data_IF_949368961342
#
_entry.id   IF_949368961342
#
_cell.length_a   1.000
_cell.length_b   1.000
_cell.length_c   1.000
_cell.angle_alpha   90.00
_cell.angle_beta   90.00
_cell.angle_gamma   90.00
#
_symmetry.space_group_name_H-M   'P 1'
#
loop_
_entity.id
_entity.type
_entity.pdbx_description
1 polymer ?
#
# COMPACT_ATOMS: atom_id res chain seq x y z
N UNK A 1 5.25 38.88 30.98
CA UNK A 1 4.47 38.42 29.52
C UNK A 1 5.89 37.92 28.92
N UNK A 2 5.77 36.46 29.14
CA UNK A 2 6.84 35.79 28.18
C UNK A 2 6.87 36.10 26.89
N UNK A 3 8.00 36.10 26.15
CA UNK A 3 8.45 36.72 24.97
C UNK A 3 7.22 36.41 23.81
N UNK A 4 6.65 37.19 23.12
CA UNK A 4 5.46 37.02 22.11
C UNK A 4 5.82 35.89 20.99
N UNK A 5 7.07 36.60 20.63
CA UNK A 5 7.40 35.57 19.49
C UNK A 5 7.46 33.88 19.98
N UNK A 6 7.79 33.71 21.28
CA UNK A 6 7.83 32.21 21.89
C UNK A 6 6.43 31.60 21.88
N UNK A 7 5.66 32.50 22.32
CA UNK A 7 4.05 32.16 23.17
C UNK A 7 3.56 31.92 21.83
N UNK A 8 3.78 33.26 20.74
CA UNK A 8 3.20 32.51 19.08
C UNK A 8 3.61 31.14 18.58
N UNK A 9 4.59 30.74 19.11
CA UNK A 9 5.18 29.68 18.18
C UNK A 9 4.73 28.45 19.37
N UNK A 10 4.59 28.65 20.51
CA UNK A 10 4.29 27.35 21.57
C UNK A 10 2.49 27.40 21.03
N UNK A 11 1.52 28.46 20.76
CA UNK A 11 0.62 28.43 20.68
C UNK A 11 0.28 27.39 19.42
N UNK A 12 1.00 28.09 18.10
CA UNK A 12 0.61 26.86 16.50
C UNK A 12 1.51 25.94 16.77
N UNK A 13 2.61 25.46 17.94
CA UNK A 13 2.51 24.32 17.86
C UNK A 13 1.46 23.12 18.56
N UNK A 14 0.99 23.88 19.45
CA UNK A 14 -0.04 23.44 20.44
C UNK A 14 -1.73 23.18 19.46
N UNK A 15 -1.77 24.17 18.48
CA UNK A 15 -3.04 24.13 17.41
C UNK A 15 -2.86 23.16 16.62
N UNK A 16 -1.64 23.19 16.01
CA UNK A 16 -1.11 22.12 15.03
C UNK A 16 -1.27 20.48 15.87
N UNK A 17 -0.61 20.22 16.94
CA UNK A 17 -0.93 18.93 17.28
C UNK A 17 -2.37 18.64 17.83
N UNK A 18 -2.85 19.23 18.09
CA UNK A 18 -4.55 19.43 18.62
C UNK A 18 -5.24 19.01 17.10
N UNK A 19 -5.20 19.53 15.88
CA UNK A 19 -5.57 19.47 14.83
C UNK A 19 -4.98 18.03 14.21
N UNK A 20 -4.20 17.79 14.64
CA UNK A 20 -3.33 16.20 13.81
C UNK A 20 -4.27 15.39 15.06
N UNK A 21 -4.45 15.21 16.28
CA UNK A 21 -4.79 14.41 17.29
C UNK A 21 -6.52 14.52 17.00
N UNK A 22 -7.16 14.94 16.30
CA UNK A 22 -8.59 15.23 16.65
C UNK A 22 -9.12 14.90 15.09
N UNK A 23 -9.61 14.19 15.57
CA UNK A 23 -10.94 13.06 14.54
C UNK A 23 -11.77 13.87 13.77
N UNK A 24 -11.88 13.89 12.81
CA UNK A 24 -12.80 14.07 11.53
C UNK A 24 -14.13 13.23 11.65
N UNK A 25 -14.84 13.08 12.45
CA UNK A 25 -16.30 12.33 12.65
C UNK A 25 -16.98 12.49 11.61
N UNK A 26 -17.12 13.72 10.89
CA UNK A 26 -18.16 13.74 9.74
C UNK A 26 -17.41 13.13 8.43
N UNK A 27 -16.36 13.21 8.26
CA UNK A 27 -15.31 12.97 6.56
C UNK A 27 -15.98 11.96 5.99
N UNK A 28 -15.95 12.02 4.89
CA UNK A 28 -16.72 10.86 4.18
C UNK A 28 -15.50 10.42 3.06
N UNK A 29 -15.28 9.39 2.71
CA UNK A 29 -14.70 8.65 1.58
C UNK A 29 -15.28 9.69 0.22
N UNK A 30 -14.49 10.57 -0.31
CA UNK A 30 -15.00 11.45 -1.99
C UNK A 30 -14.89 10.73 -2.84
N UNK A 31 -15.34 10.79 -3.91
CA UNK A 31 -15.42 10.05 -5.41
C UNK A 31 -14.11 9.70 -5.95
N UNK A 32 -13.30 10.54 -5.86
CA UNK A 32 -12.06 10.10 -6.48
C UNK A 32 -11.23 8.47 -5.43
N UNK A 33 -11.73 8.68 -4.41
CA UNK A 33 -11.22 7.54 -3.64
C UNK A 33 -11.91 6.03 -3.78
N UNK A 34 -13.20 6.18 -3.69
CA UNK A 34 -14.66 5.23 -4.63
C UNK A 34 -13.93 4.70 -5.82
N UNK A 35 -13.49 5.84 -6.97
CA UNK A 35 -13.16 5.48 -8.45
C UNK A 35 -11.76 4.28 -7.77
N UNK A 36 -10.59 5.55 -7.09
CA UNK A 36 -9.48 4.20 -7.31
C UNK A 36 -9.36 2.79 -6.96
N UNK A 37 -10.20 2.76 -5.60
CA UNK A 37 -10.50 1.30 -4.94
C UNK A 37 -11.15 0.62 -6.20
N UNK A 38 -12.30 1.06 -6.63
CA UNK A 38 -12.71 -0.02 -7.56
C UNK A 38 -12.09 -0.43 -8.97
N UNK A 39 -10.87 0.89 -9.20
CA UNK A 39 -10.26 0.38 -10.62
C UNK A 39 -8.86 -1.00 -10.18
N UNK A 40 -8.52 -0.68 -8.56
CA UNK A 40 -7.88 -1.66 -8.16
C UNK A 40 -8.44 -2.61 -7.88
N UNK A 41 -9.44 -2.74 -7.38
CA UNK A 41 -10.16 -4.37 -6.70
C UNK A 41 -10.48 -4.90 -8.23
N UNK A 42 -10.60 -4.21 -9.47
CA UNK A 42 -10.81 -4.92 -11.13
C UNK A 42 -9.83 -5.26 -11.01
N UNK A 43 -8.69 -4.87 -10.91
CA UNK A 43 -7.35 -5.34 -11.25
C UNK A 43 -6.90 -6.53 -10.61
N UNK A 44 -6.85 -6.02 -9.18
CA UNK A 44 -6.61 -7.17 -8.38
C UNK A 44 -7.14 -8.50 -8.78
N UNK A 45 -8.47 -8.57 -9.43
CA UNK A 45 -9.36 -9.49 -9.55
C UNK A 45 -8.82 -10.07 -11.18
N UNK A 46 -8.55 -9.11 -11.98
CA UNK A 46 -7.84 -9.59 -13.46
C UNK A 46 -6.60 -10.25 -13.17
N UNK A 47 -5.85 -10.11 -12.24
CA UNK A 47 -4.54 -10.57 -12.18
C UNK A 47 -4.99 -11.82 -11.21
N UNK A 48 -5.60 -12.15 -10.42
CA UNK A 48 -6.15 -13.08 -9.66
C UNK A 48 -6.38 -14.31 -10.80
N UNK A 49 -7.18 -13.88 -11.12
CA UNK A 49 -7.93 -14.49 -12.73
C UNK A 49 -6.61 -14.98 -13.72
N UNK A 50 -5.82 -14.38 -13.95
CA UNK A 50 -4.66 -14.45 -14.81
C UNK A 50 -3.47 -15.75 -13.97
N UNK A 51 -3.26 -15.75 -12.46
CA UNK A 51 -2.40 -16.51 -12.21
C UNK A 51 -2.97 -17.69 -11.81
N UNK A 52 -4.69 -17.57 -12.02
CA UNK A 52 -5.39 -19.25 -11.66
C UNK A 52 -5.15 -19.72 -13.08
N UNK A 53 -5.56 -19.30 -14.11
CA UNK A 53 -5.26 -19.39 -15.55
C UNK A 53 -3.74 -19.71 -16.22
N UNK A 54 -2.81 -19.71 -15.47
CA UNK A 54 -1.42 -19.80 -15.85
C UNK A 54 -1.16 -21.54 -14.82
N UNK A 55 -1.63 -21.13 -13.72
CA UNK A 55 -1.56 -22.09 -12.62
C UNK A 55 -2.03 -23.76 -13.29
N UNK A 56 -3.38 -23.16 -14.16
CA UNK A 56 -4.53 -24.08 -14.78
C UNK A 56 -3.06 -24.85 -15.91
N UNK A 57 -2.86 -23.89 -16.46
CA UNK A 57 -2.03 -24.41 -17.59
C UNK A 57 -0.24 -25.18 -17.19
N UNK A 58 0.28 -24.51 -16.66
CA UNK A 58 1.46 -25.48 -15.99
C UNK A 58 1.25 -26.68 -15.40
N UNK A 59 -0.53 -27.04 -14.63
CA UNK A 59 -0.62 -28.59 -14.35
C UNK A 59 -0.58 -29.46 -15.49
N UNK A 60 -1.14 -28.99 -16.45
CA UNK A 60 -0.76 -29.68 -18.07
C UNK A 60 0.39 -29.91 -18.69
N UNK A 61 1.48 -28.79 -18.74
CA UNK A 61 2.31 -29.53 -19.08
C UNK A 61 3.43 -30.18 -18.37
N UNK A 62 3.98 -30.93 -19.43
CA UNK A 62 5.13 -31.94 -18.44
C UNK A 62 6.41 -31.21 -18.00
N UNK A 63 6.60 -31.51 -16.54
CA UNK A 63 7.42 -31.16 -15.95
C UNK A 63 8.78 -30.59 -16.82
N UNK A 64 8.95 -29.71 -17.08
CA UNK A 64 10.78 -29.43 -17.67
C UNK A 64 11.32 -29.88 -16.95
N UNK A 65 12.51 -30.44 -17.59
CA UNK A 65 13.77 -31.01 -16.56
C UNK A 65 14.37 -29.97 -15.74
N UNK A 66 14.56 -29.94 -14.65
CA UNK A 66 15.53 -29.96 -13.55
C UNK A 66 16.27 -28.50 -13.88
N UNK A 67 17.07 -28.94 -15.09
CA UNK A 67 17.91 -27.88 -15.35
C UNK A 67 17.33 -26.57 -16.27
N UNK A 68 16.42 -26.64 -17.01
CA UNK A 68 15.65 -25.82 -17.55
C UNK A 68 14.82 -24.64 -16.43
N UNK A 69 14.38 -25.30 -15.47
CA UNK A 69 14.22 -24.26 -14.34
C UNK A 69 15.06 -23.61 -13.64
N UNK A 70 16.10 -24.14 -12.84
CA UNK A 70 17.07 -23.83 -12.22
C UNK A 70 17.66 -22.48 -13.25
N UNK A 71 17.77 -22.55 -14.67
CA UNK A 71 18.51 -21.44 -15.82
C UNK A 71 17.14 -20.65 -15.81
N UNK A 72 15.67 -20.97 -15.85
CA UNK A 72 14.75 -20.18 -15.44
C UNK A 72 14.78 -19.37 -14.73
N UNK A 73 14.92 -19.12 -13.25
CA UNK A 73 14.81 -18.82 -11.99
C UNK A 73 16.48 -17.89 -11.82
N UNK A 74 17.73 -18.08 -12.64
CA UNK A 74 18.36 -17.44 -13.05
C UNK A 74 18.31 -16.52 -13.73
N UNK A 75 17.45 -16.29 -14.95
CA UNK A 75 16.78 -15.52 -15.73
C UNK A 75 15.58 -14.68 -15.25
N UNK A 76 14.96 -15.14 -14.29
CA UNK A 76 13.89 -14.68 -13.58
C UNK A 76 14.72 -13.67 -12.34
N UNK A 77 16.05 -14.12 -11.90
CA UNK A 77 16.30 -13.42 -10.99
C UNK A 77 17.30 -12.05 -11.57
N UNK A 78 17.90 -11.86 -12.59
CA UNK A 78 18.37 -11.37 -13.62
C UNK A 78 17.53 -10.19 -14.34
N UNK A 79 16.34 -10.57 -13.96
CA UNK A 79 15.19 -9.35 -15.21
C UNK A 79 15.45 -8.26 -14.01
N UNK A 80 15.18 -7.25 -14.26
CA UNK A 80 15.09 -5.36 -13.61
C UNK A 80 13.76 -6.16 -13.54
N UNK A 81 13.34 -6.16 -12.44
CA UNK A 81 11.46 -6.40 -11.63
C UNK A 81 11.10 -4.44 -12.27
N UNK A 82 11.82 -3.37 -11.81
CA UNK A 82 11.66 -1.92 -11.78
C UNK A 82 11.23 -1.74 -13.79
N UNK A 83 12.22 -2.15 -14.04
CA UNK A 83 11.89 -1.76 -15.84
C UNK A 83 10.86 -2.77 -16.51
N UNK A 84 10.32 -3.90 -15.67
CA UNK A 84 9.24 -4.66 -16.41
C UNK A 84 7.84 -3.79 -16.89
N UNK A 85 7.13 -3.47 -18.12
CA UNK A 85 6.38 -2.88 -18.75
C UNK A 85 5.31 -3.63 -18.00
N UNK A 86 4.96 -4.80 -18.34
CA UNK A 86 3.74 -5.36 -18.39
C UNK A 86 3.74 -6.50 -17.05
N UNK A 87 3.46 -6.67 -16.15
CA UNK A 87 3.94 -7.24 -14.98
C UNK A 87 2.93 -8.89 -15.15
N UNK A 88 1.86 -8.67 -16.24
CA UNK A 88 1.39 -9.80 -16.49
C UNK A 88 2.28 -10.74 -17.86
N UNK A 89 3.29 -10.51 -17.84
CA UNK A 89 4.21 -11.22 -18.74
C UNK A 89 5.45 -11.01 -18.63
N UNK A 90 6.69 -11.60 -17.74
CA UNK A 90 7.80 -11.55 -17.76
C UNK A 90 8.97 -11.79 -19.08
N UNK A 91 8.13 -11.87 -20.21
CA UNK A 91 8.75 -12.41 -21.19
C UNK A 91 9.12 -13.60 -21.73
N UNK A 92 8.22 -14.31 -20.45
CA UNK A 92 8.23 -16.17 -21.22
C UNK A 92 7.01 -16.39 -21.08
N UNK A 93 6.32 -15.67 -21.19
CA UNK A 93 4.49 -15.85 -20.19
C UNK A 93 4.27 -16.18 -19.04
N UNK A 94 5.69 -16.51 -18.49
CA UNK A 94 4.93 -15.99 -16.53
C UNK A 94 4.40 -14.87 -16.09
N UNK A 95 3.45 -14.83 -15.53
CA UNK A 95 3.25 -13.56 -14.97
C UNK A 95 4.03 -13.18 -14.03
N UNK A 96 4.49 -11.91 -13.56
CA UNK A 96 5.48 -11.75 -12.12
C UNK A 96 4.58 -12.20 -10.89
N UNK A 97 3.41 -12.31 -10.73
CA UNK A 97 2.23 -12.87 -9.41
C UNK A 97 2.36 -14.62 -9.97
N UNK A 98 2.60 -15.21 -10.69
CA UNK A 98 2.45 -16.10 -10.63
C UNK A 98 2.66 -17.56 -9.54
N UNK A 99 3.80 -17.11 -8.84
CA UNK A 99 4.03 -17.94 -7.21
C UNK A 99 2.91 -17.13 -6.08
N UNK A 100 2.34 -16.26 -6.21
CA UNK A 100 1.82 -15.44 -5.03
C UNK A 100 0.75 -16.58 -4.54
N UNK A 101 1.10 -16.46 -3.18
CA UNK A 101 0.03 -17.45 -2.42
C UNK A 101 -0.95 -16.24 -1.29
N UNK A 102 -1.73 -16.69 -0.91
CA UNK A 102 -2.61 -15.83 -0.06
C UNK A 102 -2.07 -14.80 0.56
N UNK A 103 -0.67 -14.58 1.06
CA UNK A 103 -0.37 -13.70 1.64
C UNK A 103 0.13 -12.74 0.89
N UNK A 104 1.00 -12.78 0.12
CA UNK A 104 1.32 -12.01 -0.90
C UNK A 104 0.25 -11.34 -1.53
N UNK A 105 -1.06 -11.88 -1.66
CA UNK A 105 -1.64 -10.84 -2.34
C UNK A 105 -2.67 -9.80 -1.20
N UNK A 106 -2.32 -10.56 -0.02
CA UNK A 106 -3.10 -9.67 1.27
C UNK A 106 -2.27 -8.41 1.31
N UNK A 107 -0.50 -8.71 1.30
CA UNK A 107 0.20 -7.69 1.48
C UNK A 107 0.60 -6.70 0.24
N UNK A 108 -0.02 -7.00 -0.53
CA UNK A 108 -0.07 -6.09 -1.83
C UNK A 108 -1.63 -5.23 -1.94
N UNK A 109 -2.48 -6.07 -1.12
CA UNK A 109 -3.91 -5.20 -1.07
C UNK A 109 -3.80 -4.26 0.26
N UNK A 110 -2.95 -4.57 1.18
CA UNK A 110 -2.60 -3.71 2.14
C UNK A 110 -1.59 -2.64 1.62
N UNK A 111 -0.42 -2.82 1.45
CA UNK A 111 0.01 -1.71 1.09
C UNK A 111 -0.56 -0.73 -0.11
N UNK A 112 -0.82 -1.22 -1.23
CA UNK A 112 -2.06 -0.12 -1.77
C UNK A 112 -2.88 0.33 -0.95
N UNK A 113 -3.63 -0.71 0.07
CA UNK A 113 -4.88 0.66 0.34
C UNK A 113 -4.64 1.12 1.20
N UNK A 114 -3.00 1.33 2.16
CA UNK A 114 -2.40 2.13 2.77
C UNK A 114 -1.83 3.16 2.56
N UNK A 115 -1.49 3.24 1.25
CA UNK A 115 -1.15 4.64 0.28
C UNK A 115 -2.21 4.95 0.29
N UNK A 116 -3.33 4.60 -0.76
CA UNK A 116 -5.16 5.05 -0.98
C UNK A 116 -5.54 5.89 -0.05
N UNK A 117 -5.28 6.05 1.42
CA UNK A 117 -5.73 5.64 2.43
C UNK A 117 -5.77 7.28 2.24
N UNK A 118 -3.82 7.73 2.63
CA UNK A 118 -3.28 8.77 3.23
C UNK A 118 -3.63 9.62 1.88
N UNK A 119 -3.17 9.37 0.49
CA UNK A 119 -3.74 10.15 -0.77
C UNK A 119 -5.20 10.96 -0.18
N UNK A 120 -6.15 10.04 0.09
CA UNK A 120 -7.52 10.08 -0.05
C UNK A 120 -8.00 11.35 1.31
N UNK A 121 -7.52 11.02 2.21
CA UNK A 121 -7.48 11.55 3.71
C UNK A 121 -7.13 13.05 3.21
N UNK A 122 -5.83 13.34 2.62
CA UNK A 122 -5.35 15.07 2.29
C UNK A 122 -6.46 15.20 1.62
N UNK A 123 -6.71 14.86 0.37
CA UNK A 123 -7.74 15.33 -0.20
C UNK A 123 -9.32 15.44 0.05
N UNK A 124 -9.58 14.71 0.76
CA UNK A 124 -11.11 14.78 1.46
C UNK A 124 -10.86 16.01 2.37
N UNK A 125 -10.17 15.67 3.25
CA UNK A 125 -9.41 16.53 4.66
C UNK A 125 -9.51 18.21 3.87
N UNK A 126 -8.79 17.86 2.84
CA UNK A 126 -8.80 19.58 2.17
C UNK A 126 -8.25 20.95 3.02
N UNK A 127 -7.64 20.09 4.12
CA UNK A 127 -6.89 20.97 5.36
C UNK A 127 -5.08 20.94 5.05
N UNK A 128 -4.27 21.91 4.70
CA UNK A 128 -3.21 22.01 4.23
C UNK A 128 -1.92 21.60 5.67
N UNK A 129 -2.41 21.79 6.79
CA UNK A 129 -2.95 21.18 8.27
C UNK A 129 -2.68 19.72 8.85
N UNK A 130 -3.24 19.32 7.70
CA UNK A 130 -3.67 16.91 8.37
C UNK A 130 -2.74 16.78 6.76
N UNK A 131 -1.63 16.93 6.71
CA UNK A 131 -0.96 15.88 5.85
C UNK A 131 -1.21 14.46 5.12
N UNK A 132 -1.80 13.79 6.70
CA UNK A 132 -1.80 12.19 6.91
C UNK A 132 -2.31 11.75 7.87
N UNK A 133 -2.83 11.29 7.88
CA UNK A 133 -3.78 10.33 9.48
C UNK A 133 -2.55 9.85 10.69
N UNK A 134 -2.85 10.50 11.23
CA UNK A 134 -2.45 9.69 12.77
C UNK A 134 -2.63 8.59 13.04
N UNK A 135 -1.13 8.24 13.45
CA UNK A 135 -1.22 6.78 13.76
C UNK A 135 -2.63 6.37 14.66
N UNK A 136 -2.99 7.07 16.08
CA UNK A 136 -4.19 6.79 16.91
C UNK A 136 -5.09 6.82 16.00
N UNK A 137 -5.34 6.97 14.76
CA UNK A 137 -6.83 7.16 14.11
C UNK A 137 -6.84 6.51 13.22
N UNK A 138 -6.09 5.77 12.34
CA UNK A 138 -5.68 4.95 11.54
C UNK A 138 -6.48 3.71 11.21
N UNK A 139 -6.93 3.54 12.02
CA UNK A 139 -7.94 2.00 12.35
C UNK A 139 -9.57 3.24 12.13
N UNK A 140 -9.67 3.99 12.65
CA UNK A 140 -11.11 3.90 12.43
C UNK A 140 -10.78 4.75 10.81
N UNK A 141 -9.96 5.28 10.28
CA UNK A 141 -9.80 6.09 9.06
C UNK A 141 -10.12 4.75 7.92
N UNK A 142 -9.28 4.20 8.15
CA UNK A 142 -9.09 2.59 7.21
C UNK A 142 -10.87 1.87 7.49
N UNK A 143 -11.67 1.95 8.43
CA UNK A 143 -13.35 1.41 8.70
C UNK A 143 -13.91 2.29 8.02
N UNK A 144 -13.08 3.59 7.97
CA UNK A 144 -14.26 4.38 7.72
C UNK A 144 -14.43 4.78 5.83
N UNK A 145 -13.36 4.56 5.63
CA UNK A 145 -12.92 4.48 3.86
C UNK A 145 -13.32 3.32 3.72
N UNK A 146 -12.63 2.13 3.87
CA UNK A 146 -12.98 0.86 3.28
C UNK A 146 -13.89 -0.20 3.54
N UNK A 147 -14.35 0.56 4.78
CA UNK A 147 -15.96 -0.40 5.76
C UNK A 147 -15.53 -2.02 5.87
N UNK A 148 -14.29 -1.87 6.40
CA UNK A 148 -13.70 -3.04 7.52
C UNK A 148 -12.79 -2.59 7.79
N UNK A 149 -12.37 -3.71 9.17
CA UNK A 149 -11.75 -3.29 10.38
C UNK A 149 -10.36 -3.70 9.72
N UNK A 150 -8.95 -3.02 10.56
CA UNK A 150 -8.07 -3.22 9.94
C UNK A 150 -7.21 -4.14 11.38
N UNK A 151 -7.09 -5.32 11.13
CA UNK A 151 -6.56 -6.55 12.44
C UNK A 151 -5.05 -6.56 12.47
N UNK A 152 -4.58 -5.78 13.15
CA UNK A 152 -3.05 -6.29 12.93
C UNK A 152 -2.27 -8.13 13.09
N UNK A 153 -3.78 -8.72 14.45
CA UNK A 153 -3.41 -9.87 14.16
C UNK A 153 -3.57 -10.79 12.71
N UNK A 154 -4.23 -10.42 11.78
CA UNK A 154 -4.09 -11.46 10.49
C UNK A 154 -3.30 -11.28 9.64
N UNK A 155 -2.20 -10.08 10.38
CA UNK A 155 -0.65 -10.15 9.83
C UNK A 155 0.23 -10.10 10.84
N UNK A 156 -0.20 -11.13 11.56
CA UNK A 156 1.16 -12.16 13.08
C UNK A 156 1.39 -10.45 13.73
N UNK A 157 0.91 -9.39 13.56
CA UNK A 157 1.43 -8.44 14.59
C UNK A 157 0.38 -8.10 15.45
N UNK A 158 1.11 -7.29 16.28
CA UNK A 158 0.23 -6.95 17.96
C UNK A 158 0.05 -5.21 17.36
N UNK A 159 0.65 -4.41 16.81
CA UNK A 159 0.05 -2.86 16.78
C UNK A 159 -0.42 -2.38 15.16
N UNK A 160 -0.99 -1.61 15.16
CA UNK A 160 -1.40 -1.08 13.62
C UNK A 160 0.21 -0.34 13.16
N UNK A 161 1.04 0.45 13.89
CA UNK A 161 2.33 0.38 13.52
C UNK A 161 3.11 -0.50 12.93
N UNK A 162 3.18 -1.38 13.48
CA UNK A 162 4.05 -2.64 12.82
C UNK A 162 3.47 -3.53 11.60
N UNK A 163 1.43 -3.15 11.25
CA UNK A 163 1.47 -4.11 9.84
C UNK A 163 1.44 -2.39 9.14
N UNK A 164 1.60 -1.28 9.63
CA UNK A 164 2.30 -0.03 8.47
C UNK A 164 3.96 -0.12 8.42
N UNK A 165 4.72 -1.15 8.91
CA UNK A 165 6.12 -1.62 8.91
C UNK A 165 6.41 -2.68 7.76
N UNK A 166 5.26 -2.95 7.09
CA UNK A 166 4.90 -4.36 6.38
C UNK A 166 5.08 -3.36 4.91
N UNK A 167 4.55 -2.36 5.11
CA UNK A 167 4.22 -1.17 4.21
C UNK A 167 5.74 0.05 4.18
N UNK A 168 6.47 -0.31 4.48
CA UNK A 168 7.86 0.65 4.41
C UNK A 168 8.07 1.57 3.78
N UNK A 169 7.93 0.42 2.17
CA UNK A 169 8.74 1.29 0.86
C UNK A 169 7.57 1.97 0.35
N UNK A 170 6.33 2.18 0.74
CA UNK A 170 5.05 2.87 -0.11
C UNK A 170 4.93 3.80 0.84
N UNK A 171 4.50 3.72 2.31
CA UNK A 171 4.08 4.46 3.46
C UNK A 171 5.01 4.31 4.81
N UNK A 172 4.83 5.22 5.70
CA UNK A 172 5.11 5.34 6.86
C UNK A 172 4.79 6.18 7.36
N UNK A 173 4.64 6.55 9.13
CA UNK A 173 4.80 7.64 9.88
C UNK A 173 5.79 7.91 10.02
N UNK A 174 5.25 9.84 9.65
CA UNK A 174 6.31 10.14 10.08
C UNK A 174 7.29 10.80 11.41
N UNK A 175 8.28 10.78 11.80
CA UNK A 175 8.82 10.48 12.51
C UNK A 175 8.18 11.67 13.77
N UNK A 176 7.69 12.82 13.45
CA UNK A 176 7.95 14.08 14.32
C UNK A 176 6.27 14.43 14.75
N UNK A 177 5.31 14.25 13.51
CA UNK A 177 4.09 14.08 13.61
C UNK A 177 3.06 12.66 13.24
N UNK A 178 3.67 11.87 13.57
CA UNK A 178 3.13 10.82 13.53
C UNK A 178 2.10 10.29 12.82
N UNK A 179 2.01 10.84 11.55
CA UNK A 179 1.08 10.95 10.41
C UNK A 179 1.35 10.18 9.23
N UNK A 180 0.56 9.11 8.69
CA UNK A 180 0.81 8.80 7.82
C UNK A 180 1.25 9.36 6.79
N UNK A 181 2.21 8.78 5.73
CA UNK A 181 2.54 9.31 4.64
C UNK A 181 3.47 8.84 4.08
N UNK A 182 2.96 8.89 2.16
CA UNK A 182 3.57 8.41 1.60
C UNK A 182 5.19 8.44 1.17
N UNK A 183 5.74 7.34 1.06
CA UNK A 183 6.99 7.40 0.22
C UNK A 183 7.40 7.62 -1.14
N UNK A 184 5.99 7.31 -2.14
CA UNK A 184 6.07 7.37 -3.24
C UNK A 184 6.18 8.81 -4.15
N UNK A 185 6.92 9.40 -4.91
CA UNK A 185 6.36 10.15 -5.94
C UNK A 185 4.97 9.99 -6.23
N UNK A 186 4.21 11.02 -6.76
CA UNK A 186 2.92 10.92 -7.71
C UNK A 186 2.83 10.01 -8.75
N UNK A 187 3.52 10.12 -9.58
CA UNK A 187 3.80 9.70 -10.71
C UNK A 187 3.77 7.91 -10.60
N UNK A 188 4.13 7.28 -9.62
CA UNK A 188 4.97 6.18 -9.25
C UNK A 188 4.23 5.71 -7.99
N UNK A 189 2.66 6.37 -8.26
CA UNK A 189 1.56 5.55 -6.87
C UNK A 189 0.36 4.78 -8.09
N UNK A 190 0.83 4.04 -8.74
CA UNK A 190 0.14 3.09 -9.86
C UNK A 190 0.30 1.54 -9.27
N UNK A 191 -0.69 1.01 -9.00
CA UNK A 191 -0.75 -0.78 -8.75
C UNK A 191 0.50 -1.38 -9.37
N UNK A 192 0.25 -1.61 -10.43
CA UNK A 192 1.60 -2.46 -10.68
C UNK A 192 3.11 -2.05 -9.97
N UNK A 193 3.44 -0.76 -9.30
CA UNK A 193 4.57 -0.47 -8.57
C UNK A 193 4.53 -0.84 -7.32
N UNK A 194 3.56 -1.33 -6.64
CA UNK A 194 2.76 -2.18 -5.49
C UNK A 194 3.33 -3.18 -6.12
N UNK A 195 2.88 -4.23 -6.66
CA UNK A 195 2.86 -5.81 -7.37
C UNK A 195 4.18 -5.92 -7.49
N UNK A 196 5.77 -4.93 -8.38
CA UNK A 196 6.73 -4.93 -8.05
C UNK A 196 7.25 -4.78 -6.67
N UNK A 197 6.85 -4.15 -6.06
CA UNK A 197 7.37 -3.86 -4.72
C UNK A 197 7.90 -5.09 -3.59
N UNK A 198 9.48 -4.85 -2.95
CA UNK A 198 10.26 -5.77 -3.04
C UNK A 198 9.94 -7.00 -1.78
N UNK A 199 8.95 -6.41 -1.25
CA UNK A 199 8.19 -7.73 -0.12
C UNK A 199 7.41 -8.17 -1.15
N UNK A 200 6.38 -7.94 -2.13
CA UNK A 200 5.60 -8.62 -3.17
C UNK A 200 6.25 -9.75 -3.88
N UNK A 201 7.72 -9.18 -3.89
CA UNK A 201 8.20 -10.15 -5.32
C UNK A 201 9.31 -10.47 -4.31
N UNK A 202 9.11 -11.61 -3.40
CA UNK A 202 10.16 -12.25 -2.35
C UNK A 202 10.05 -14.18 -2.63
#
# INVERSE_FOLDING_TARGET
WQDEAASKAYLRKWVLEKKLTSRMDDLQPGEWFRTKIGEFQRLVAEWQAKQRAFNEIKRFEPKRPEGEEDEFKKVAMELDIDALENVCDMGNGEPLFASFKFEDWALLTLQYELHLLQAAFTKDANDPERPGVHEDHLAFYYAKYYKKQLSPKQFGKDTVAEVVDLAKDFVKFDAERKVLVSVLPEEQQKPDVFLKGPEASR
#
